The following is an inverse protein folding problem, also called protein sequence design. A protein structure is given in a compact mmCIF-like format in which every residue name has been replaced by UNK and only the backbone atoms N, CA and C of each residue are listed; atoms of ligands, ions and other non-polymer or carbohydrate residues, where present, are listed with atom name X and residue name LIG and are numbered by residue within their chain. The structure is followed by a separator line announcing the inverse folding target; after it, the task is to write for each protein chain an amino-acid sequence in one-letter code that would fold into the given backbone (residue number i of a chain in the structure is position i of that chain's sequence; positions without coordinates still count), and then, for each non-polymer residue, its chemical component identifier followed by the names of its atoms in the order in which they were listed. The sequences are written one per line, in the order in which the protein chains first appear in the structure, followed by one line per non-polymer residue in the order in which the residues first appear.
data_IF_299692593830
#
_entry.id   IF_299692593830
#
_cell.length_a   1.000
_cell.length_b   1.000
_cell.length_c   1.000
_cell.angle_alpha   90.00
_cell.angle_beta   90.00
_cell.angle_gamma   90.00
#
_symmetry.space_group_name_H-M   'P 1'
#
loop_
_entity.id
_entity.type
_entity.pdbx_description
1 polymer ?
#
# COMPACT_ATOMS: atom_id res chain seq x y z
N UNK A 1 -11.32 -34.31 29.24
CA UNK A 1 -10.46 -34.20 27.82
C UNK A 1 -10.18 -32.97 27.65
N UNK A 2 -9.18 -32.61 27.20
CA UNK A 2 -8.88 -31.09 27.37
C UNK A 2 -8.80 -30.33 26.21
N UNK A 3 -9.18 -29.56 26.44
CA UNK A 3 -9.03 -28.24 25.49
C UNK A 3 -7.87 -27.78 24.34
N UNK A 4 -7.82 -28.21 23.42
CA UNK A 4 -6.86 -27.05 22.95
C UNK A 4 -7.15 -26.03 21.86
N UNK A 5 -6.25 -24.94 23.09
CA UNK A 5 -5.91 -23.58 22.28
C UNK A 5 -4.95 -23.55 21.11
N UNK A 6 -5.59 -22.27 19.99
CA UNK A 6 -4.67 -21.90 19.31
C UNK A 6 -4.07 -21.41 19.55
N UNK A 7 -3.11 -21.42 19.47
CA UNK A 7 -1.47 -20.74 19.38
C UNK A 7 -1.42 -19.53 18.90
N UNK A 8 -1.38 -18.69 18.85
CA UNK A 8 -0.77 -17.59 17.84
C UNK A 8 0.12 -17.37 17.33
N UNK A 9 0.16 -16.93 16.67
CA UNK A 9 1.27 -16.66 15.93
C UNK A 9 2.63 -16.29 15.79
N UNK A 10 3.66 -16.82 15.94
CA UNK A 10 5.15 -16.57 16.70
C UNK A 10 5.43 -15.80 15.70
N UNK A 11 5.70 -14.18 15.58
CA UNK A 11 6.60 -13.34 15.04
C UNK A 11 8.17 -13.77 15.69
N UNK A 12 9.03 -14.18 13.94
CA UNK A 12 10.14 -14.28 14.46
C UNK A 12 11.04 -12.64 14.06
N UNK A 13 11.97 -11.70 15.48
CA UNK A 13 12.57 -10.84 15.10
C UNK A 13 14.12 -11.75 14.89
N UNK A 14 14.54 -11.96 13.11
CA UNK A 14 15.55 -11.85 12.55
C UNK A 14 16.68 -10.95 13.18
N UNK A 15 17.30 -10.85 14.50
CA UNK A 15 18.89 -10.86 14.48
C UNK A 15 19.96 -9.63 14.47
N UNK A 16 19.60 -8.96 15.68
CA UNK A 16 20.75 -7.86 15.91
C UNK A 16 22.20 -8.38 15.33
N UNK A 17 22.89 -7.79 14.45
CA UNK A 17 24.01 -7.96 13.89
C UNK A 17 25.30 -6.81 14.90
N UNK A 18 25.43 -7.56 16.59
CA UNK A 18 26.47 -5.90 16.67
C UNK A 18 28.05 -6.01 16.14
N UNK A 19 28.53 -4.70 15.23
CA UNK A 19 29.76 -5.02 14.92
C UNK A 19 29.93 -3.17 15.23
N UNK A 20 30.63 -3.03 16.24
CA UNK A 20 31.40 -1.39 16.68
C UNK A 20 32.06 -1.06 15.51
N UNK A 21 32.22 0.02 15.03
CA UNK A 21 32.61 1.39 15.64
C UNK A 21 31.92 2.64 14.96
N UNK A 22 32.20 4.03 16.05
CA UNK A 22 31.32 4.94 15.45
C UNK A 22 31.35 6.28 14.43
N UNK A 23 30.36 6.62 13.71
CA UNK A 23 30.43 7.92 13.41
C UNK A 23 29.65 8.28 12.46
N UNK A 24 28.72 9.66 12.72
CA UNK A 24 28.20 10.33 11.41
C UNK A 24 26.58 9.86 10.92
N UNK A 25 25.54 10.73 12.03
CA UNK A 25 24.61 11.17 11.68
C UNK A 25 22.95 10.13 12.15
N UNK A 26 21.97 10.56 12.67
CA UNK A 26 20.63 10.06 12.70
C UNK A 26 20.29 9.97 11.37
N UNK A 27 20.59 8.51 11.39
CA UNK A 27 19.87 8.09 9.64
C UNK A 27 18.84 7.67 9.95
N UNK A 28 17.96 8.77 9.42
CA UNK A 28 16.20 8.57 9.25
C UNK A 28 16.15 7.17 9.45
N UNK A 29 14.96 6.41 10.49
CA UNK A 29 14.86 5.05 10.72
C UNK A 29 13.58 4.89 9.71
N UNK A 30 14.15 4.32 8.15
CA UNK A 30 13.18 4.09 7.12
C UNK A 30 12.71 2.58 7.67
N UNK A 31 11.86 2.91 9.03
CA UNK A 31 10.98 1.73 9.06
C UNK A 31 10.35 1.60 7.79
N UNK A 32 10.25 0.21 7.06
CA UNK A 32 8.85 0.08 6.43
C UNK A 32 7.55 0.26 6.58
N UNK A 33 6.97 1.46 6.06
CA UNK A 33 5.64 1.24 6.23
C UNK A 33 5.06 0.06 6.14
N UNK A 34 4.40 -0.61 7.29
CA UNK A 34 4.09 -1.60 7.17
C UNK A 34 2.78 -1.58 6.02
N UNK A 35 2.52 -2.84 5.23
CA UNK A 35 1.45 -2.81 4.28
C UNK A 35 0.43 -2.88 4.56
N UNK A 36 -0.80 -1.91 4.07
CA UNK A 36 -1.62 -1.61 4.60
C UNK A 36 -2.48 -3.46 4.95
N UNK A 37 -3.50 -3.41 5.94
CA UNK A 37 -4.39 -4.69 5.68
C UNK A 37 -5.06 -5.24 4.57
N UNK A 38 -4.37 -6.42 4.51
CA UNK A 38 -5.41 -6.85 3.45
C UNK A 38 -7.04 -7.20 4.36
N UNK A 39 -7.97 -6.40 2.87
CA UNK A 39 -9.45 -6.97 3.32
C UNK A 39 -9.40 -8.57 4.08
N UNK A 40 -10.55 -8.25 5.12
CA UNK A 40 -10.81 -9.34 6.08
C UNK A 40 -10.77 -10.83 5.24
N UNK A 41 -12.19 -10.75 4.33
CA UNK A 41 -12.17 -12.06 3.58
C UNK A 41 -11.41 -12.30 2.45
N UNK A 42 -10.36 -11.44 1.52
CA UNK A 42 -8.90 -11.85 0.70
C UNK A 42 -8.02 -12.43 1.40
N UNK A 43 -7.95 -12.01 2.82
CA UNK A 43 -7.24 -12.60 3.84
C UNK A 43 -7.36 -13.78 4.62
N UNK A 44 -8.72 -14.15 4.61
CA UNK A 44 -9.17 -15.22 4.56
C UNK A 44 -8.89 -16.56 3.72
N UNK A 45 -9.24 -15.82 2.42
CA UNK A 45 -9.21 -16.87 1.64
C UNK A 45 -7.77 -17.30 0.70
N UNK A 46 -6.81 -15.83 1.17
CA UNK A 46 -5.42 -16.69 0.63
C UNK A 46 -4.84 -17.42 1.80
N UNK A 47 -5.16 -17.03 3.33
CA UNK A 47 -5.30 -18.18 4.47
C UNK A 47 -5.31 -19.76 3.74
N UNK A 48 -6.52 -19.75 3.44
CA UNK A 48 -7.12 -21.01 3.43
C UNK A 48 -6.68 -21.33 2.04
N UNK A 49 -6.07 -21.09 1.06
CA UNK A 49 -5.31 -21.52 -0.23
C UNK A 49 -4.06 -22.09 0.29
N UNK A 50 -3.24 -20.79 0.71
CA UNK A 50 -2.07 -21.77 1.07
C UNK A 50 -1.82 -22.34 2.58
N UNK A 51 -3.20 -22.55 3.21
CA UNK A 51 -2.90 -23.32 4.20
C UNK A 51 -3.72 -25.84 3.43
N UNK A 52 -4.53 -25.16 2.80
CA UNK A 52 -4.60 -26.42 1.62
C UNK A 52 -3.28 -26.89 0.74
N UNK A 53 -2.90 -26.20 0.23
CA UNK A 53 -1.26 -26.59 -0.53
C UNK A 53 -0.49 -26.93 0.96
N UNK A 54 -0.33 -26.12 1.58
CA UNK A 54 0.54 -26.87 3.10
C UNK A 54 0.04 -28.50 3.51
N UNK A 55 -1.33 -28.14 3.33
CA UNK A 55 -1.55 -29.57 4.26
C UNK A 55 -1.49 -30.87 3.10
N UNK A 56 -1.79 -30.45 1.61
CA UNK A 56 -2.05 -31.51 1.12
C UNK A 56 -1.02 -30.65 -0.55
N UNK A 57 0.49 -30.89 -0.14
CA UNK A 57 0.91 -30.73 -0.97
C UNK A 57 1.24 -31.64 -2.56
N UNK A 58 0.85 -32.84 -2.48
CA UNK A 58 0.56 -33.72 -3.83
C UNK A 58 -0.88 -33.85 -4.07
N UNK A 59 -1.54 -33.09 -3.62
CA UNK A 59 -3.08 -32.83 -4.28
C UNK A 59 -3.36 -32.55 -5.77
N UNK A 60 -4.31 -33.11 -6.76
CA UNK A 60 -4.10 -32.50 -8.37
C UNK A 60 -4.27 -31.06 -8.37
N UNK A 61 -5.37 -30.63 -7.19
CA UNK A 61 -5.26 -29.02 -7.56
C UNK A 61 -4.27 -28.38 -6.56
N UNK A 62 -2.87 -28.88 -5.98
CA UNK A 62 -2.18 -27.83 -5.22
C UNK A 62 -1.31 -26.73 -6.17
N UNK A 63 -1.24 -27.15 -6.95
CA UNK A 63 -0.51 -26.28 -8.11
C UNK A 63 -1.70 -25.40 -8.44
N UNK A 64 -2.93 -25.35 -8.79
CA UNK A 64 -3.69 -24.63 -8.99
C UNK A 64 -3.83 -23.86 -8.04
N UNK A 65 -4.47 -24.37 -7.24
CA UNK A 65 -4.38 -23.36 -5.45
C UNK A 65 -3.26 -22.05 -5.19
N UNK A 66 -1.97 -22.54 -5.69
CA UNK A 66 -0.88 -22.24 -5.82
C UNK A 66 -1.01 -21.30 -6.97
N UNK A 67 -1.08 -21.47 -7.76
CA UNK A 67 -1.36 -19.73 -9.14
C UNK A 67 -2.14 -19.13 -8.62
N UNK A 68 -3.41 -19.69 -8.53
CA UNK A 68 -4.83 -18.45 -8.03
C UNK A 68 -4.05 -17.21 -6.90
N UNK A 69 -3.16 -18.16 -5.60
CA UNK A 69 -3.17 -17.55 -4.94
C UNK A 69 -2.20 -16.60 -5.10
N UNK A 70 -1.34 -16.85 -5.65
CA UNK A 70 0.00 -16.04 -6.36
C UNK A 70 -0.83 -14.77 -7.04
N UNK A 71 -1.33 -15.22 -8.21
CA UNK A 71 -2.16 -14.33 -8.95
C UNK A 71 -2.89 -13.71 -8.21
N UNK A 72 -3.26 -13.73 -7.03
CA UNK A 72 -4.17 -12.87 -6.51
C UNK A 72 -3.26 -11.94 -5.67
N UNK A 73 -1.82 -12.05 -5.10
CA UNK A 73 -0.92 -11.34 -4.30
C UNK A 73 -0.54 -10.68 -5.15
N UNK A 74 -0.62 -11.08 -6.50
CA UNK A 74 0.82 -10.15 -7.94
C UNK A 74 -0.47 -9.07 -7.91
N UNK A 75 -1.81 -9.59 -8.26
CA UNK A 75 -2.73 -8.10 -8.47
C UNK A 75 -2.96 -7.22 -7.60
N UNK A 76 -2.78 -7.85 -6.57
CA UNK A 76 -2.75 -6.44 -5.06
C UNK A 76 -1.63 -5.70 -5.40
N UNK A 77 -0.62 -6.20 -5.24
CA UNK A 77 0.82 -5.71 -5.56
C UNK A 77 0.82 -4.24 -6.55
N UNK A 78 0.34 -5.01 -7.37
CA UNK A 78 -0.09 -3.86 -8.69
C UNK A 78 -0.70 -3.04 -8.10
N UNK A 79 -2.06 -3.32 -7.90
CA UNK A 79 -2.96 -1.94 -7.21
C UNK A 79 -2.27 -1.33 -6.20
N UNK A 80 -1.35 -1.67 -5.00
CA UNK A 80 -0.99 -0.73 -4.21
C UNK A 80 0.55 0.04 -4.85
N UNK A 81 0.96 -0.52 -6.18
CA UNK A 81 2.09 0.35 -6.71
C UNK A 81 1.74 1.23 -7.53
N UNK A 82 0.48 1.20 -8.06
CA UNK A 82 -0.75 1.90 -9.02
C UNK A 82 -0.94 3.15 -7.49
N UNK A 83 -1.33 2.64 -6.47
CA UNK A 83 -1.85 3.84 -5.51
C UNK A 83 -0.66 4.32 -4.73
N UNK A 84 0.50 4.44 -5.15
CA UNK A 84 1.86 5.04 -4.61
C UNK A 84 2.14 6.03 -5.74
N UNK A 85 1.74 5.67 -6.83
CA UNK A 85 2.00 6.44 -8.22
C UNK A 85 1.00 7.42 -8.12
N UNK A 86 -0.21 7.30 -7.67
CA UNK A 86 -1.34 8.62 -7.56
C UNK A 86 -0.80 9.17 -6.64
N UNK A 87 -0.10 8.60 -5.40
CA UNK A 87 0.18 9.77 -4.39
C UNK A 87 0.98 10.51 -5.04
N UNK A 88 2.23 10.17 -5.30
CA UNK A 88 3.44 11.05 -6.33
C UNK A 88 2.49 11.97 -6.95
N UNK A 89 1.87 11.46 -7.91
CA UNK A 89 1.14 12.54 -8.51
C UNK A 89 0.44 13.01 -7.93
N UNK A 90 -0.04 13.23 -6.81
CA UNK A 90 -1.23 14.21 -5.70
C UNK A 90 0.42 15.09 -5.37
N UNK A 91 1.24 14.41 -4.70
CA UNK A 91 1.93 15.51 -4.15
C UNK A 91 2.72 16.57 -4.70
N UNK A 92 3.12 15.97 -6.55
CA UNK A 92 3.50 16.88 -8.02
C UNK A 92 2.90 17.86 -7.64
N UNK A 93 0.98 17.47 -8.08
CA UNK A 93 0.10 18.64 -8.03
C UNK A 93 -0.14 19.71 -7.23
N UNK A 94 0.25 19.24 -6.28
CA UNK A 94 0.15 20.04 -4.95
C UNK A 94 1.25 21.10 -4.84
N UNK A 95 2.31 20.63 -5.14
CA UNK A 95 3.58 21.46 -4.89
C UNK A 95 3.68 22.61 -6.32
N UNK A 96 3.11 22.01 -7.39
CA UNK A 96 2.94 23.15 -9.05
C UNK A 96 1.76 24.08 -8.52
N UNK A 97 0.57 24.04 -7.21
CA UNK A 97 -0.71 24.62 -6.81
C UNK A 97 0.37 25.67 -6.06
N UNK A 98 1.14 25.23 -5.25
CA UNK A 98 1.61 26.08 -3.98
C UNK A 98 2.54 27.03 -4.87
N UNK A 99 3.63 26.96 -5.81
CA UNK A 99 4.51 27.40 -6.55
C UNK A 99 3.56 28.36 -7.06
N UNK A 100 2.31 27.98 -8.23
CA UNK A 100 2.10 28.98 -8.93
C UNK A 100 0.88 30.12 -8.33
N UNK A 101 0.49 30.11 -6.89
CA UNK A 101 -0.04 30.96 -6.31
C UNK A 101 0.78 31.56 -5.66
N UNK A 102 2.07 31.62 -5.76
CA UNK A 102 2.68 32.80 -5.59
C UNK A 102 3.67 33.58 -7.02
N UNK A 103 2.46 33.64 -8.23
CA UNK A 103 2.90 34.35 -8.72
C UNK A 103 1.73 35.23 -9.22
N UNK A 104 1.87 36.54 -9.10
CA UNK A 104 1.02 37.72 -9.63
C UNK A 104 1.14 38.09 -10.90
N UNK A 105 -0.70 37.25 -11.50
CA UNK A 105 -0.84 37.37 -12.66
C UNK A 105 -2.02 36.92 -13.65
N UNK A 106 -2.86 37.64 -14.37
CA UNK A 106 -3.69 36.78 -15.13
C UNK A 106 -3.46 35.53 -15.66
N UNK A 107 -2.06 35.57 -16.07
CA UNK A 107 -1.79 34.06 -16.40
C UNK A 107 -2.03 32.64 -15.72
N UNK A 108 -2.18 33.30 -14.68
CA UNK A 108 -1.85 32.21 -12.89
C UNK A 108 -3.63 32.01 -12.97
N UNK A 109 -4.65 32.19 -13.58
CA UNK A 109 -6.24 32.13 -13.46
C UNK A 109 -5.99 30.72 -14.08
N UNK A 110 -5.89 30.77 -15.23
CA UNK A 110 -5.98 29.51 -16.35
C UNK A 110 -5.37 28.92 -16.01
N UNK A 111 -3.70 28.77 -15.49
CA UNK A 111 -2.92 27.64 -14.77
C UNK A 111 -3.59 26.93 -13.84
N UNK A 112 -4.00 27.89 -12.71
CA UNK A 112 -5.21 27.53 -11.14
C UNK A 112 -6.41 26.44 -11.30
N UNK A 113 -7.09 27.34 -13.08
CA UNK A 113 -8.41 25.74 -13.08
C UNK A 113 -8.09 24.59 -14.31
N UNK A 114 -6.56 24.94 -14.59
CA UNK A 114 -6.38 23.29 -14.90
C UNK A 114 -5.42 22.55 -14.31
N UNK A 115 -5.24 23.10 -13.39
CA UNK A 115 -4.26 22.40 -12.31
C UNK A 115 -5.51 21.39 -11.19
N UNK A 116 -6.77 22.49 -10.83
CA UNK A 116 -8.10 22.14 -10.25
C UNK A 116 -8.62 20.91 -11.26
N UNK A 117 -8.52 20.83 -12.09
CA UNK A 117 -8.99 19.94 -12.64
C UNK A 117 -8.43 18.64 -12.72
N UNK A 118 -7.40 18.82 -13.28
CA UNK A 118 -5.98 17.44 -13.07
C UNK A 118 -6.36 16.91 -11.58
N UNK A 119 -6.48 17.63 -10.37
CA UNK A 119 -6.09 17.36 -9.07
C UNK A 119 -7.38 16.40 -8.68
N UNK A 120 -8.90 16.63 -9.38
CA UNK A 120 -9.82 16.11 -9.10
C UNK A 120 -9.96 14.74 -10.13
N UNK A 121 -9.15 14.72 -10.83
CA UNK A 121 -9.17 13.03 -11.75
C UNK A 121 -8.03 12.24 -11.11
N UNK A 122 -7.06 12.86 -10.67
CA UNK A 122 -6.04 12.07 -9.47
C UNK A 122 -6.89 11.75 -8.51
N UNK A 123 -7.22 12.62 -7.61
CA UNK A 123 -8.02 12.22 -6.14
C UNK A 123 -9.45 11.25 -6.62
N UNK A 124 -9.82 11.32 -7.99
CA UNK A 124 -10.81 10.66 -7.89
C UNK A 124 -10.73 9.21 -8.16
N UNK A 125 -9.59 8.97 -8.85
CA UNK A 125 -8.60 7.60 -9.42
C UNK A 125 -8.44 7.05 -7.90
N UNK A 126 -7.85 7.68 -7.00
CA UNK A 126 -7.49 7.28 -6.11
C UNK A 126 -8.06 6.52 -4.99
N UNK A 127 -9.20 7.28 -4.89
CA UNK A 127 -10.85 6.64 -4.34
C UNK A 127 -10.95 5.25 -4.79
N UNK A 128 -10.83 5.36 -5.90
CA UNK A 128 -11.36 3.88 -6.76
C UNK A 128 -10.28 3.00 -6.20
N UNK A 129 -9.04 3.00 -6.02
CA UNK A 129 -8.19 2.21 -6.00
C UNK A 129 -8.43 2.03 -4.23
N UNK A 130 -8.12 2.96 -3.38
CA UNK A 130 -8.50 2.77 -2.18
C UNK A 130 -9.82 1.55 -2.02
N UNK A 131 -10.98 2.22 -2.83
CA UNK A 131 -11.77 1.34 -2.53
C UNK A 131 -11.53 -0.13 -2.50
N UNK A 132 -10.84 -1.08 -3.90
CA UNK A 132 -10.07 -1.80 -4.68
C UNK A 132 -9.74 -2.44 -3.21
N UNK A 133 -8.97 -1.72 -2.62
CA UNK A 133 -7.78 -2.06 -1.36
C UNK A 133 -8.66 -2.22 -0.39
N UNK A 134 -10.11 -2.24 0.05
CA UNK A 134 -10.99 -1.87 1.25
C UNK A 134 -10.44 -0.94 1.63
N UNK A 135 -9.48 0.24 1.97
CA UNK A 135 -9.04 1.04 2.58
C UNK A 135 -9.88 2.53 2.34
N UNK A 136 -10.01 3.21 3.51
CA UNK A 136 -10.37 4.14 3.41
C UNK A 136 -9.38 6.01 2.86
N UNK A 137 -9.86 5.94 1.94
CA UNK A 137 -8.66 7.19 1.36
C UNK A 137 -8.47 8.16 2.61
N UNK A 138 -7.04 8.77 2.48
CA UNK A 138 -6.86 9.72 3.04
C UNK A 138 -6.55 11.02 2.35
N UNK A 139 -7.68 10.99 1.82
CA UNK A 139 -7.82 12.70 0.77
C UNK A 139 -7.36 14.29 1.74
N UNK A 140 -8.38 14.25 2.78
CA UNK A 140 -8.44 15.12 4.08
C UNK A 140 -7.13 15.45 4.81
N UNK A 141 -5.73 15.08 4.43
CA UNK A 141 -4.66 15.35 4.32
C UNK A 141 -3.94 16.00 3.66
N UNK A 142 -4.30 15.95 2.61
CA UNK A 142 -3.41 17.01 1.22
C UNK A 142 -4.46 17.93 0.56
N UNK A 143 -5.56 18.39 0.91
CA UNK A 143 -6.13 19.45 0.35
C UNK A 143 -6.70 20.68 1.42
N UNK A 144 -5.91 20.67 2.38
CA UNK A 144 -6.35 21.92 3.09
C UNK A 144 -5.28 22.81 3.43
#
# INVERSE_FOLDING_TARGET
MSSLNPRAPVFIPSLHFTSSTPSAGPLSSFTPRPLPPIPHHLAAANAAGYSFIAAYPNHPLAEFAAEEVQTAVDERALVLCQKDKLREKMLVSHLKRFLHDTGTGKEAVKGKKWVKSQEKGVVSEYKKICAKLGERPEVSRWFF
#
